data_IF_095514445719
#
_entry.id   IF_095514445719
#
_cell.length_a   1.000
_cell.length_b   1.000
_cell.length_c   1.000
_cell.angle_alpha   90.00
_cell.angle_beta   90.00
_cell.angle_gamma   90.00
#
_symmetry.space_group_name_H-M   'P 1'
#
loop_
_entity.id
_entity.type
_entity.pdbx_description
1 polymer ?
#
# COMPACT_ATOMS: atom_id res chain seq x y z
N UNK A 1 14.30 4.67 -17.48
CA UNK A 1 14.45 3.34 -16.74
C UNK A 1 13.40 2.29 -16.55
N UNK A 2 14.45 1.11 -17.47
CA UNK A 2 14.26 -0.32 -18.03
C UNK A 2 13.20 -0.82 -17.69
N UNK A 3 12.46 -1.68 -18.27
CA UNK A 3 11.21 -2.49 -17.47
C UNK A 3 12.00 -3.63 -16.69
N UNK A 4 12.76 -3.69 -16.89
CA UNK A 4 13.40 -4.90 -16.05
C UNK A 4 13.80 -4.14 -14.43
N UNK A 5 14.58 -3.22 -14.49
CA UNK A 5 14.27 -2.16 -13.16
C UNK A 5 13.11 -2.34 -12.19
N UNK A 6 12.31 -1.58 -12.78
CA UNK A 6 10.94 -1.73 -12.27
C UNK A 6 10.53 -2.90 -11.84
N UNK A 7 11.24 -4.02 -11.78
CA UNK A 7 10.18 -5.47 -11.98
C UNK A 7 10.89 -5.89 -10.49
N UNK A 8 12.20 -5.60 -10.69
CA UNK A 8 13.70 -5.99 -9.77
C UNK A 8 13.19 -5.04 -8.72
N UNK A 9 12.75 -3.57 -8.48
CA UNK A 9 12.61 -3.33 -7.36
C UNK A 9 11.10 -3.83 -6.84
N UNK A 10 10.21 -4.14 -7.30
CA UNK A 10 8.99 -4.33 -6.99
C UNK A 10 9.07 -5.88 -6.03
N UNK A 11 9.81 -6.97 -6.43
CA UNK A 11 10.43 -8.23 -6.32
C UNK A 11 11.25 -7.82 -4.85
N UNK A 12 12.11 -7.19 -4.99
CA UNK A 12 12.68 -6.61 -3.50
C UNK A 12 12.15 -6.24 -2.73
N UNK A 13 11.17 -5.42 -3.11
CA UNK A 13 9.71 -4.48 -1.88
C UNK A 13 9.16 -5.89 -1.64
N UNK A 14 8.48 -6.79 -2.45
CA UNK A 14 7.90 -8.04 -1.96
C UNK A 14 8.85 -9.01 -0.98
N UNK A 15 10.41 -9.00 -1.35
CA UNK A 15 10.74 -9.95 -0.47
C UNK A 15 11.20 -9.49 0.99
N UNK A 16 11.90 -8.48 1.28
CA UNK A 16 11.19 -7.02 2.46
C UNK A 16 10.63 -7.52 3.14
N UNK A 17 9.48 -7.08 2.69
CA UNK A 17 8.10 -7.37 3.21
C UNK A 17 7.91 -8.68 3.79
N UNK A 18 8.12 -9.67 3.03
CA UNK A 18 8.02 -10.87 3.55
C UNK A 18 8.85 -11.34 4.88
N UNK A 19 10.06 -10.53 5.02
CA UNK A 19 10.48 -10.78 6.08
C UNK A 19 10.96 -10.14 7.17
N UNK A 20 9.44 -8.91 7.05
CA UNK A 20 9.25 -7.82 8.22
C UNK A 20 7.66 -8.91 9.17
N UNK A 21 7.10 -9.88 8.94
CA UNK A 21 5.85 -10.44 9.33
C UNK A 21 6.36 -10.23 11.01
N UNK A 22 5.22 -9.78 11.83
CA UNK A 22 4.97 -9.79 13.38
C UNK A 22 3.88 -10.72 13.56
N UNK A 23 4.43 -11.81 14.57
CA UNK A 23 2.84 -12.55 14.84
C UNK A 23 2.64 -12.09 16.39
N UNK A 24 1.45 -11.76 16.31
CA UNK A 24 0.61 -11.81 17.45
C UNK A 24 0.17 -12.63 18.15
N UNK A 25 0.39 -12.62 19.55
CA UNK A 25 -0.29 -13.93 20.32
C UNK A 25 -1.41 -13.95 20.33
N UNK A 26 -2.29 -14.96 19.99
CA UNK A 26 -3.84 -15.47 19.43
C UNK A 26 -4.07 -15.64 17.80
N UNK A 27 -2.80 -15.75 17.35
CA UNK A 27 -2.90 -16.06 15.81
C UNK A 27 -3.42 -15.08 15.34
N UNK A 28 -3.40 -13.85 15.65
CA UNK A 28 -3.59 -12.33 15.12
C UNK A 28 -2.07 -11.95 14.30
N UNK A 29 -2.32 -11.08 13.35
CA UNK A 29 -0.82 -10.45 13.18
C UNK A 29 -1.46 -9.00 12.46
N UNK A 30 -0.42 -8.05 12.22
CA UNK A 30 -0.43 -6.45 11.53
C UNK A 30 0.20 -6.74 10.29
N UNK A 31 -0.54 -6.74 9.37
CA UNK A 31 -0.35 -6.42 7.97
C UNK A 31 -0.05 -4.45 8.30
N UNK A 32 1.03 -4.23 7.58
CA UNK A 32 1.26 -3.08 7.37
C UNK A 32 2.43 -2.62 5.85
N UNK A 33 2.96 -1.75 5.38
CA UNK A 33 3.82 -1.43 4.15
C UNK A 33 4.95 -1.28 4.78
N UNK A 34 5.72 -1.86 4.19
CA UNK A 34 6.92 -2.70 4.58
C UNK A 34 7.92 -1.33 4.70
N UNK A 35 8.94 -1.45 5.95
CA UNK A 35 10.15 -0.57 5.53
C UNK A 35 10.54 -0.01 4.43
N UNK A 36 10.92 -1.00 3.86
CA UNK A 36 11.91 -0.69 1.86
C UNK A 36 10.56 0.35 1.43
N UNK A 37 9.45 -0.26 1.65
CA UNK A 37 8.48 0.77 0.81
C UNK A 37 8.34 2.40 1.50
N UNK A 38 8.41 2.29 2.45
CA UNK A 38 8.21 3.54 3.25
C UNK A 38 9.62 4.51 3.07
N UNK A 39 10.75 3.85 3.01
CA UNK A 39 11.75 4.40 2.88
C UNK A 39 12.09 5.23 1.67
N UNK A 40 11.24 4.24 0.42
CA UNK A 40 11.33 4.71 -0.93
C UNK A 40 10.79 5.90 -1.06
N UNK A 41 9.15 5.88 -0.42
CA UNK A 41 8.39 7.21 -0.70
C UNK A 41 9.19 8.09 0.10
N UNK A 42 9.75 7.87 0.93
CA UNK A 42 10.20 9.22 2.04
C UNK A 42 11.38 9.85 1.06
N UNK A 43 12.48 8.77 0.94
CA UNK A 43 13.33 9.62 -0.52
C UNK A 43 13.14 9.89 -2.06
N UNK A 44 11.87 9.27 -2.61
CA UNK A 44 11.08 10.16 -3.21
C UNK A 44 10.78 10.99 -3.31
N UNK A 45 10.02 11.66 -2.17
CA UNK A 45 9.46 12.71 -1.75
C UNK A 45 10.43 13.52 -1.82
N UNK A 46 11.92 13.78 -0.86
CA UNK A 46 12.76 14.53 -0.86
C UNK A 46 13.77 14.72 -2.26
N UNK A 47 14.18 14.04 -2.75
CA UNK A 47 14.24 13.99 -4.31
C UNK A 47 13.21 14.76 -5.53
N UNK A 48 12.32 14.98 -5.26
CA UNK A 48 10.96 15.66 -5.47
C UNK A 48 11.28 16.94 -5.66
N UNK A 49 11.38 17.41 -3.78
CA UNK A 49 11.67 18.94 -3.38
C UNK A 49 12.97 19.50 -4.25
N UNK A 50 14.01 18.51 -3.75
CA UNK A 50 15.19 18.99 -4.14
C UNK A 50 15.70 19.14 -5.80
N UNK A 51 14.94 18.44 -6.62
CA UNK A 51 15.04 18.58 -7.94
C UNK A 51 14.55 20.10 -8.58
N UNK A 52 12.85 19.92 -7.90
CA UNK A 52 12.15 21.30 -8.04
C UNK A 52 12.84 22.45 -7.42
N UNK A 53 13.36 22.64 -5.83
CA UNK A 53 14.38 24.03 -5.96
C UNK A 53 14.90 24.12 -7.10
N UNK A 54 16.13 22.77 -7.18
CA UNK A 54 17.52 23.10 -7.83
C UNK A 54 16.68 23.65 -9.51
N UNK A 55 15.60 23.25 -9.92
CA UNK A 55 15.05 23.85 -10.90
C UNK A 55 15.40 25.39 -11.07
N UNK A 56 14.08 25.84 -9.82
CA UNK A 56 14.08 27.24 -9.56
C UNK A 56 15.41 28.09 -9.51
N UNK A 57 16.48 27.58 -9.06
CA UNK A 57 17.67 28.09 -8.68
C UNK A 57 18.30 28.46 -10.11
N UNK A 58 18.35 27.40 -10.95
CA UNK A 58 19.31 27.21 -12.20
C UNK A 58 18.46 27.57 -13.61
N UNK A 59 17.16 27.51 -13.26
CA UNK A 59 16.49 28.12 -14.67
C UNK A 59 15.05 27.86 -14.91
N UNK A 60 15.49 29.84 -14.30
CA UNK A 60 14.41 30.66 -14.30
C UNK A 60 13.07 30.71 -15.46
N UNK A 61 13.62 30.17 -16.65
CA UNK A 61 12.57 30.34 -17.38
C UNK A 61 11.60 28.97 -17.76
N UNK A 62 11.88 27.97 -16.61
CA UNK A 62 11.46 26.32 -16.32
C UNK A 62 10.51 26.40 -14.78
N UNK A 63 10.18 27.37 -14.51
CA UNK A 63 9.74 27.59 -13.20
C UNK A 63 8.42 27.03 -13.19
N UNK A 64 7.38 26.58 -14.63
CA UNK A 64 6.09 25.91 -14.62
C UNK A 64 6.36 24.48 -14.03
N UNK A 65 7.68 23.82 -14.90
CA UNK A 65 8.27 22.91 -14.10
C UNK A 65 8.59 22.15 -12.72
N UNK A 66 9.43 23.72 -12.58
CA UNK A 66 9.72 23.38 -10.95
C UNK A 66 8.57 23.17 -10.34
N UNK A 67 7.58 24.25 -10.36
CA UNK A 67 5.90 24.40 -9.65
C UNK A 67 5.43 22.83 -9.60
N UNK A 68 5.15 22.19 -10.82
CA UNK A 68 5.22 21.05 -11.33
C UNK A 68 5.37 19.84 -10.06
N UNK A 69 6.74 20.08 -10.52
CA UNK A 69 7.49 19.20 -8.99
C UNK A 69 7.00 19.40 -8.14
N UNK A 70 7.37 20.80 -7.33
CA UNK A 70 7.20 20.97 -5.90
C UNK A 70 5.82 20.82 -5.60
N UNK A 71 5.02 20.90 -6.53
CA UNK A 71 3.18 20.60 -6.37
C UNK A 71 2.97 18.67 -6.11
N UNK A 72 4.33 18.05 -6.85
CA UNK A 72 4.45 16.48 -6.81
C UNK A 72 4.58 16.58 -5.13
N UNK A 73 5.83 16.59 -5.05
CA UNK A 73 6.54 16.53 -3.55
C UNK A 73 5.52 16.83 -2.24
N UNK A 74 4.76 18.28 -2.63
CA UNK A 74 3.95 18.52 -1.69
C UNK A 74 2.83 17.90 -1.58
N UNK A 75 2.07 17.33 -2.44
CA UNK A 75 1.13 16.20 -2.69
C UNK A 75 1.73 14.99 -1.87
N UNK A 76 2.87 14.63 -2.12
CA UNK A 76 3.31 13.43 -1.63
C UNK A 76 3.82 13.73 0.09
N UNK A 77 3.91 14.75 0.51
CA UNK A 77 4.41 15.37 1.78
C UNK A 77 2.81 15.08 2.62
N UNK A 78 1.34 15.63 2.02
CA UNK A 78 -0.11 15.10 2.72
C UNK A 78 -0.27 13.81 2.77
N UNK A 79 0.19 12.84 1.75
CA UNK A 79 -0.20 11.51 1.70
C UNK A 79 0.67 10.71 2.88
N UNK A 80 1.84 11.40 3.31
CA UNK A 80 2.83 10.67 3.78
C UNK A 80 2.40 9.70 5.41
N UNK A 81 1.89 10.82 5.69
CA UNK A 81 0.72 10.04 6.96
C UNK A 81 0.39 9.11 6.87
N UNK A 82 -0.52 8.73 5.54
CA UNK A 82 -1.65 7.78 5.37
C UNK A 82 -0.86 6.69 5.22
N UNK A 83 0.82 6.43 4.12
CA UNK A 83 1.88 5.31 4.18
C UNK A 83 2.16 4.97 5.43
N UNK A 84 2.79 5.67 6.26
CA UNK A 84 3.86 5.31 7.60
C UNK A 84 2.39 4.52 8.42
N UNK A 85 1.29 5.41 8.85
CA UNK A 85 0.41 5.32 10.13
C UNK A 85 -0.22 3.73 9.58
N UNK A 86 -0.30 3.40 7.93
CA UNK A 86 -0.83 2.30 7.41
C UNK A 86 -0.77 1.16 8.54
N UNK A 87 -2.02 0.40 9.38
CA UNK A 87 -1.97 -0.78 9.69
C UNK A 87 -3.43 -1.60 9.35
N UNK A 88 -3.42 -2.86 9.53
CA UNK A 88 -4.42 -3.72 9.01
C UNK A 88 -4.22 -4.93 9.98
N UNK A 89 -4.64 -4.34 10.81
CA UNK A 89 -5.28 -5.72 12.14
C UNK A 89 -5.69 -6.71 11.50
N UNK A 90 -5.13 -7.82 11.07
CA UNK A 90 -5.52 -9.33 10.94
C UNK A 90 -6.00 -10.46 11.73
N UNK A 91 -7.31 -10.85 12.38
CA UNK A 91 -7.97 -11.61 13.09
C UNK A 91 -8.46 -12.66 12.50
N UNK A 92 -9.10 -13.85 12.86
CA UNK A 92 -10.11 -15.01 12.65
C UNK A 92 -10.98 -14.54 12.08
N UNK A 93 -11.81 -13.50 12.75
CA UNK A 93 -13.12 -12.81 12.64
C UNK A 93 -13.24 -11.61 11.58
N UNK A 94 -12.49 -10.70 11.93
CA UNK A 94 -12.33 -9.74 10.97
C UNK A 94 -11.36 -9.10 10.47
N UNK A 95 -11.05 -8.28 9.75
CA UNK A 95 -10.03 -7.18 8.87
C UNK A 95 -10.50 -5.74 9.52
N UNK A 96 -9.29 -5.37 10.39
CA UNK A 96 -8.92 -3.72 10.95
C UNK A 96 -8.45 -3.04 10.13
N UNK A 97 -8.47 -1.69 9.80
CA UNK A 97 -7.65 -1.36 8.89
C UNK A 97 -7.74 0.12 9.65
N UNK A 98 -6.50 0.76 9.82
CA UNK A 98 -6.19 1.90 10.68
C UNK A 98 -5.49 2.75 9.67
N UNK A 99 -5.69 4.03 9.42
CA UNK A 99 -4.41 5.05 9.14
C UNK A 99 -4.71 6.65 9.18
N UNK A 100 -4.22 7.58 9.03
CA UNK A 100 -4.13 8.89 9.18
C UNK A 100 -4.27 9.80 8.00
N UNK A 101 -5.31 10.42 7.87
CA UNK A 101 -5.43 11.12 6.54
C UNK A 101 -5.35 12.42 6.66
N UNK A 102 -3.78 12.81 6.92
CA UNK A 102 -3.45 14.58 7.70
C UNK A 102 -3.81 14.29 9.37
N UNK A 103 -4.26 14.76 9.73
CA UNK A 103 -5.06 15.25 11.28
C UNK A 103 -5.76 14.08 11.46
N UNK A 104 -6.60 12.93 11.05
CA UNK A 104 -7.97 12.63 11.03
C UNK A 104 -7.47 10.91 10.92
N UNK A 105 -7.91 10.77 11.75
CA UNK A 105 -7.68 8.88 12.06
C UNK A 105 -8.97 8.16 11.35
N UNK A 106 -8.55 7.66 10.25
CA UNK A 106 -9.64 6.48 9.75
C UNK A 106 -9.25 5.16 9.95
N UNK A 107 -10.76 4.48 10.70
CA UNK A 107 -10.53 3.08 10.73
C UNK A 107 -11.87 2.85 10.09
N UNK A 108 -11.82 1.41 9.33
CA UNK A 108 -12.52 0.73 9.03
C UNK A 108 -12.42 -0.78 9.14
N UNK A 109 -13.58 -1.08 9.47
CA UNK A 109 -13.84 -2.42 10.39
C UNK A 109 -14.05 -3.92 8.97
N UNK A 110 -14.13 -4.90 8.55
CA UNK A 110 -14.77 -5.56 7.64
C UNK A 110 -14.51 -7.10 8.21
N UNK A 111 -15.51 -8.00 8.57
CA UNK A 111 -16.13 -8.96 9.14
C UNK A 111 -15.62 -10.18 8.06
N UNK A 112 -14.79 -11.48 8.18
CA UNK A 112 -14.83 -12.10 6.82
C UNK A 112 -16.10 -12.83 6.47
N UNK A 113 -16.88 -12.27 7.32
CA UNK A 113 -18.19 -13.23 6.89
C UNK A 113 -19.04 -12.59 5.95
N UNK A 114 -18.74 -11.46 5.64
CA UNK A 114 -19.13 -9.88 4.85
C UNK A 114 -18.63 -10.16 3.38
N UNK A 115 -17.49 -10.57 3.55
CA UNK A 115 -16.63 -10.86 1.95
C UNK A 115 -17.19 -12.13 1.33
N UNK A 116 -17.82 -11.97 0.37
CA UNK A 116 -18.22 -12.92 -0.68
C UNK A 116 -17.69 -12.99 -1.73
N UNK A 117 -16.84 -12.37 -2.18
CA UNK A 117 -15.98 -12.43 -3.68
C UNK A 117 -14.48 -11.88 -3.21
N UNK A 118 -13.76 -12.80 -3.79
CA UNK A 118 -12.26 -12.00 -3.82
C UNK A 118 -11.66 -12.10 -5.20
N UNK A 119 -10.85 -11.30 -5.77
CA UNK A 119 -10.17 -10.58 -7.28
C UNK A 119 -8.68 -11.34 -6.85
N UNK A 120 -8.14 -12.06 -7.18
CA UNK A 120 -6.26 -11.72 -7.48
C UNK A 120 -5.89 -11.21 -8.44
N UNK A 121 -5.04 -10.15 -8.94
CA UNK A 121 -4.28 -9.71 -9.51
C UNK A 121 -3.04 -10.56 -10.07
N UNK A 122 -2.65 -10.67 -10.77
CA UNK A 122 -1.34 -11.05 -11.43
C UNK A 122 -0.90 -10.46 -12.48
N UNK A 123 -0.11 -9.27 -12.42
CA UNK A 123 0.49 -8.19 -13.04
C UNK A 123 1.64 -8.05 -12.70
N UNK A 124 2.45 -6.67 -12.73
CA UNK A 124 3.77 -5.66 -12.66
C UNK A 124 3.61 -6.26 -10.71
N UNK A 125 2.34 -5.75 -9.80
CA UNK A 125 2.41 -5.71 -8.34
C UNK A 125 1.30 -7.24 -8.45
N UNK A 126 1.13 -7.92 -7.87
CA UNK A 126 0.33 -9.29 -7.08
C UNK A 126 -0.83 -7.87 -6.08
N UNK A 127 -1.93 -8.58 -6.45
CA UNK A 127 -2.71 -7.79 -5.37
C UNK A 127 -3.93 -8.46 -5.10
N UNK A 128 -4.73 -8.29 -3.84
CA UNK A 128 -5.71 -8.94 -3.76
C UNK A 128 -7.14 -8.01 -3.44
N UNK A 129 -8.00 -8.51 -3.64
CA UNK A 129 -8.98 -7.51 -3.59
C UNK A 129 -10.62 -8.31 -3.19
N UNK A 130 -11.31 -7.60 -2.04
CA UNK A 130 -12.12 -8.31 -1.48
C UNK A 130 -13.10 -7.31 -1.62
N UNK A 131 -14.69 -8.29 -1.96
CA UNK A 131 -15.99 -7.21 -2.02
C UNK A 131 -17.14 -8.48 -1.20
N UNK A 132 -17.77 -6.94 -0.75
CA UNK A 132 -19.31 -7.83 -0.83
C UNK A 132 -20.24 -8.48 -1.57
N UNK A 133 -21.51 -9.20 -1.35
CA UNK A 133 -22.37 -10.06 -1.90
C UNK A 133 -23.38 -8.80 -3.01
N UNK A 134 -23.13 -7.28 -3.31
CA UNK A 134 -23.12 -6.60 -3.64
C UNK A 134 -22.29 -6.44 -4.67
N UNK A 135 -21.08 -7.00 -5.01
CA UNK A 135 -20.37 -6.72 -6.08
C UNK A 135 -19.34 -5.44 -5.49
N UNK A 136 -19.56 -4.68 -3.78
CA UNK A 136 -19.10 -3.58 -3.91
C UNK A 136 -17.45 -3.82 -3.12
N UNK A 137 -16.51 -3.09 -3.71
CA UNK A 137 -15.35 -3.34 -3.05
C UNK A 137 -14.93 -2.81 -1.42
N UNK A 138 -14.89 -3.42 -0.50
CA UNK A 138 -14.24 -3.91 0.72
C UNK A 138 -13.07 -3.09 0.97
N UNK A 139 -12.10 -4.08 0.67
CA UNK A 139 -10.23 -3.56 0.87
C UNK A 139 -9.63 -4.48 0.04
N UNK A 140 -8.40 -3.81 -0.32
CA UNK A 140 -7.49 -4.10 -0.87
C UNK A 140 -6.02 -4.27 -0.83
N UNK A 141 -5.00 -4.87 -1.10
CA UNK A 141 -4.11 -5.17 -0.25
C UNK A 141 -2.91 -5.77 -1.67
N UNK A 142 -1.85 -4.83 -1.70
CA UNK A 142 -0.72 -5.28 -2.36
C UNK A 142 0.05 -5.98 -2.28
N UNK A 143 1.27 -6.53 -2.43
CA UNK A 143 2.06 -7.33 -2.25
C UNK A 143 3.21 -6.98 -1.31
N UNK A 144 3.31 -5.58 -1.61
CA UNK A 144 4.07 -4.67 -0.67
C UNK A 144 3.98 -4.32 0.42
N UNK A 145 2.92 -5.32 0.78
CA UNK A 145 2.59 -5.00 2.90
C UNK A 145 2.78 -5.92 2.92
N UNK A 146 3.55 -6.22 4.34
CA UNK A 146 4.04 -7.17 5.49
C UNK A 146 2.66 -7.92 5.70
N UNK A 147 2.70 -9.59 5.61
CA UNK A 147 1.87 -10.35 5.94
C UNK A 147 0.71 -10.32 4.33
N UNK A 148 1.09 -10.04 3.45
CA UNK A 148 0.33 -10.10 2.25
C UNK A 148 0.28 -11.74 1.89
N UNK A 149 1.09 -12.74 2.04
CA UNK A 149 0.91 -14.08 1.90
C UNK A 149 0.08 -14.84 2.76
N UNK A 150 0.12 -14.30 4.34
CA UNK A 150 -0.99 -15.19 4.93
C UNK A 150 -2.28 -14.54 4.51
N UNK A 151 -2.61 -13.24 4.09
CA UNK A 151 -3.95 -12.91 4.00
C UNK A 151 -4.40 -13.41 2.71
N UNK A 152 -3.20 -13.64 1.96
CA UNK A 152 -3.95 -14.67 0.77
C UNK A 152 -4.16 -16.08 1.30
N UNK A 153 -3.31 -16.79 2.03
CA UNK A 153 -3.68 -18.22 2.82
C UNK A 153 -4.71 -17.83 3.52
N UNK A 154 -5.12 -17.06 4.41
CA UNK A 154 -6.88 -16.97 5.06
C UNK A 154 -8.12 -16.40 3.77
N UNK A 155 -7.71 -16.06 3.09
CA UNK A 155 -9.01 -15.55 2.15
C UNK A 155 -8.91 -17.17 1.45
N UNK A 156 -7.80 -18.33 1.59
CA UNK A 156 -8.17 -19.45 0.96
C UNK A 156 -8.75 -20.18 1.52
N UNK A 157 -9.08 -20.12 2.95
CA UNK A 157 -9.36 -21.29 3.50
C UNK A 157 -11.08 -20.87 4.18
N UNK A 158 -10.80 -19.46 3.93
CA UNK A 158 -12.13 -18.96 4.06
C UNK A 158 -13.11 -19.10 2.34
N UNK A 159 -14.32 -20.12 2.72
CA UNK A 159 -15.58 -19.87 1.67
C UNK A 159 -15.73 -19.09 0.64
N UNK A 160 -14.45 -18.29 0.03
CA UNK A 160 -15.18 -16.72 -0.35
C UNK A 160 -14.66 -17.40 -1.95
N UNK A 161 -15.64 -16.87 -2.51
CA UNK A 161 -15.86 -17.02 -4.11
C UNK A 161 -14.75 -16.20 -4.69
N UNK A 162 -14.21 -16.90 -6.20
CA UNK A 162 -13.29 -15.80 -6.98
C UNK A 162 -14.45 -14.99 -7.89
N UNK A 163 -14.23 -13.71 -7.83
CA UNK A 163 -14.50 -12.75 -9.06
C UNK A 163 -14.66 -13.30 -10.11
N UNK A 164 -15.66 -13.86 -10.42
CA UNK A 164 -15.57 -13.49 -12.34
C UNK A 164 -16.04 -12.59 -12.72
N UNK A 165 -15.31 -11.83 -13.89
CA UNK A 165 -15.87 -10.61 -14.66
C UNK A 165 -16.62 -11.36 -15.38
#
# INVERSE_FOLDING_TARGET
MSRHGIRELFEYLDASAACEELDLPNGEFVARNGKSFNKAIVVSTVLAICIGVLILFLNREAWDVAVFVLSLGALMLILWPTFLTYRCTVNKISLKEEYWILCFKCKKEVLWKDIKYKKLKYGRTKSITFYNANKKRLMSFDASIVGFKRICKMAKRSSILEFKK
#
